data_IF_450767425169
#
_entry.id   IF_450767425169
#
_cell.length_a   1.000
_cell.length_b   1.000
_cell.length_c   1.000
_cell.angle_alpha   90.00
_cell.angle_beta   90.00
_cell.angle_gamma   90.00
#
_symmetry.space_group_name_H-M   'P 1'
#
loop_
_entity.id
_entity.type
_entity.pdbx_description
1 polymer ?
#
# COMPACT_ATOMS: atom_id res chain seq x y z
N UNK A 1 3.67 17.21 0.37
CA UNK A 1 5.09 16.56 0.25
C UNK A 1 6.28 16.50 1.17
N UNK A 2 6.31 14.47 1.22
CA UNK A 2 7.21 14.07 1.98
C UNK A 2 8.65 14.36 1.65
N UNK A 3 9.35 15.45 1.55
CA UNK A 3 10.57 15.48 1.42
C UNK A 3 11.03 16.46 2.80
N UNK A 4 12.07 15.71 3.44
CA UNK A 4 12.83 16.02 4.30
C UNK A 4 14.40 16.48 4.22
N UNK A 5 14.28 17.90 4.60
CA UNK A 5 16.30 18.07 4.44
C UNK A 5 16.93 17.77 6.35
N UNK A 6 17.98 16.96 5.79
CA UNK A 6 18.46 16.34 6.90
C UNK A 6 20.06 16.58 7.00
N UNK A 7 20.07 18.09 6.56
CA UNK A 7 21.77 17.75 6.51
C UNK A 7 22.31 18.56 8.30
N UNK A 8 21.43 19.28 8.74
CA UNK A 8 21.88 18.83 9.97
C UNK A 8 21.69 18.46 10.52
N UNK A 9 20.55 17.18 10.77
CA UNK A 9 20.58 15.72 11.37
C UNK A 9 21.72 15.20 11.05
N UNK A 10 22.35 15.26 9.90
CA UNK A 10 23.56 14.59 9.92
C UNK A 10 24.77 14.71 10.74
N UNK A 11 24.57 15.94 10.78
CA UNK A 11 25.90 16.75 11.67
C UNK A 11 25.74 16.44 12.97
N UNK A 12 24.77 16.31 13.70
CA UNK A 12 23.69 15.77 14.99
C UNK A 12 24.93 14.74 15.47
N UNK A 13 24.81 14.79 17.04
CA UNK A 13 25.44 12.93 17.81
C UNK A 13 24.54 11.96 17.04
N UNK A 14 25.37 11.22 16.72
CA UNK A 14 24.38 9.81 16.22
C UNK A 14 23.21 9.45 17.81
N UNK A 15 22.38 8.75 17.40
CA UNK A 15 21.10 8.72 18.09
C UNK A 15 20.41 9.74 18.19
N UNK A 16 20.62 11.18 17.68
CA UNK A 16 19.94 12.33 17.43
C UNK A 16 18.35 12.01 16.78
N UNK A 17 17.39 12.29 17.22
CA UNK A 17 15.99 12.17 16.32
C UNK A 17 15.08 13.69 16.19
N UNK A 18 14.65 13.50 14.73
CA UNK A 18 14.00 14.56 14.92
C UNK A 18 12.53 14.05 14.41
N UNK A 19 10.96 14.64 14.85
CA UNK A 19 9.67 14.41 14.40
C UNK A 19 9.33 14.99 13.50
N UNK A 20 8.33 15.23 12.72
CA UNK A 20 7.39 15.81 11.79
C UNK A 20 5.84 15.08 11.67
N UNK A 21 5.31 15.61 12.27
CA UNK A 21 3.80 15.97 12.10
C UNK A 21 3.58 16.17 10.42
N UNK A 22 2.84 14.97 10.02
CA UNK A 22 2.10 15.45 8.47
C UNK A 22 0.71 15.29 8.63
N UNK A 23 0.10 16.48 8.49
CA UNK A 23 -1.58 16.62 8.48
C UNK A 23 -1.97 16.42 7.19
N UNK A 24 -1.77 16.68 6.22
CA UNK A 24 -2.37 16.64 4.89
C UNK A 24 -1.07 16.76 4.08
N UNK A 25 -0.92 15.32 3.53
CA UNK A 25 0.12 15.51 2.36
C UNK A 25 -1.01 14.20 0.89
N UNK A 26 -0.37 15.06 -0.54
CA UNK A 26 -1.03 13.92 -1.42
C UNK A 26 -0.16 13.54 -1.96
N UNK A 27 -0.40 12.83 -2.76
CA UNK A 27 0.89 11.90 -3.22
C UNK A 27 0.53 11.17 -4.48
N UNK A 28 0.77 11.42 -5.63
CA UNK A 28 0.33 10.84 -6.92
C UNK A 28 1.10 9.25 -6.99
N UNK A 29 -0.07 8.62 -7.08
CA UNK A 29 0.32 7.20 -6.93
C UNK A 29 0.05 6.37 -8.47
N UNK A 30 0.63 5.55 -8.25
CA UNK A 30 0.79 4.41 -9.63
C UNK A 30 -0.75 4.14 -10.09
N UNK A 31 -0.68 3.73 -11.20
CA UNK A 31 -1.84 2.82 -11.82
C UNK A 31 -3.13 3.61 -11.54
N UNK A 32 -4.32 2.56 -11.67
CA UNK A 32 -5.48 3.24 -11.80
C UNK A 32 -6.00 3.08 -9.79
N UNK A 33 -4.67 3.29 -8.67
CA UNK A 33 -5.05 3.74 -7.41
C UNK A 33 -5.15 5.16 -6.99
N UNK A 34 -6.37 5.40 -6.49
CA UNK A 34 -6.98 6.72 -6.40
C UNK A 34 -6.95 6.87 -4.45
N UNK A 35 -6.61 8.40 -4.02
CA UNK A 35 -6.34 8.36 -3.09
C UNK A 35 -7.73 9.45 -2.43
N UNK A 36 -8.55 8.44 -1.60
CA UNK A 36 -9.87 9.11 -0.84
C UNK A 36 -9.74 10.22 0.31
N UNK A 37 -8.84 10.39 0.70
CA UNK A 37 -8.26 11.06 2.26
C UNK A 37 -7.04 11.30 1.58
N UNK A 38 -6.35 12.28 2.22
CA UNK A 38 -5.16 13.15 2.00
C UNK A 38 -4.10 11.92 3.45
N UNK A 39 -2.95 11.71 2.95
CA UNK A 39 -1.63 10.81 3.95
C UNK A 39 -1.50 11.93 5.01
N UNK A 40 -1.95 11.21 6.23
CA UNK A 40 -1.49 11.86 7.46
C UNK A 40 -0.73 10.98 8.33
N UNK A 41 0.13 11.37 9.45
CA UNK A 41 0.43 10.97 10.77
C UNK A 41 1.49 11.30 10.83
N UNK A 42 2.72 10.73 11.23
CA UNK A 42 3.69 10.90 11.81
C UNK A 42 5.33 10.73 11.23
N UNK A 43 6.39 11.14 11.23
CA UNK A 43 7.65 10.40 10.63
C UNK A 43 8.62 11.18 11.57
N UNK A 44 9.41 10.05 11.67
CA UNK A 44 10.34 10.38 13.44
C UNK A 44 11.85 9.88 12.12
N UNK A 45 12.63 10.69 12.22
CA UNK A 45 14.18 11.09 11.64
C UNK A 45 15.14 10.17 12.32
N UNK A 46 15.84 9.72 12.56
CA UNK A 46 17.35 9.46 13.50
C UNK A 46 18.40 9.13 12.93
N UNK A 47 19.74 10.05 13.23
CA UNK A 47 20.80 9.38 12.84
C UNK A 47 21.49 8.48 13.73
N UNK A 48 21.81 7.07 12.25
CA UNK A 48 22.29 5.73 12.79
C UNK A 48 23.61 5.89 11.94
N UNK A 49 24.73 6.68 12.65
CA UNK A 49 25.85 6.10 12.51
C UNK A 49 25.91 7.27 11.12
N UNK A 50 26.32 7.31 9.84
CA UNK A 50 26.22 7.85 8.62
C UNK A 50 24.97 8.27 8.00
N UNK A 51 24.36 7.36 8.36
CA UNK A 51 22.91 7.45 7.35
C UNK A 51 21.57 7.58 8.50
N UNK A 52 20.52 8.21 8.03
CA UNK A 52 19.31 8.26 8.81
C UNK A 52 18.21 7.35 8.39
N UNK A 53 18.14 6.84 9.72
CA UNK A 53 16.81 6.11 9.62
C UNK A 53 15.47 6.61 9.70
N UNK A 54 14.77 6.84 9.21
CA UNK A 54 12.96 6.77 8.73
C UNK A 54 12.17 6.00 9.25
N UNK A 55 11.64 6.40 9.96
CA UNK A 55 10.26 6.05 10.22
C UNK A 55 8.96 6.69 10.42
N UNK A 56 7.90 5.51 9.52
CA UNK A 56 6.85 6.53 9.36
C UNK A 56 6.06 5.79 9.60
N UNK A 57 4.44 6.16 10.42
CA UNK A 57 3.01 5.72 10.41
C UNK A 57 2.51 6.61 10.02
N UNK A 58 1.46 6.50 8.52
CA UNK A 58 0.78 7.07 8.27
C UNK A 58 -0.19 6.43 7.85
N UNK A 59 -1.63 7.48 7.97
CA UNK A 59 -2.97 6.87 7.81
C UNK A 59 -3.36 7.39 6.67
N UNK A 60 -4.32 7.08 5.66
CA UNK A 60 -5.31 7.19 4.37
C UNK A 60 -6.07 6.87 4.20
N UNK A 61 -7.11 7.11 2.75
CA UNK A 61 -7.80 5.92 2.53
C UNK A 61 -7.57 6.04 0.83
N UNK A 62 -8.14 5.29 0.38
CA UNK A 62 -8.21 4.50 -0.91
C UNK A 62 -9.42 4.52 -1.98
N UNK A 63 -9.84 4.90 -2.74
CA UNK A 63 -10.79 4.37 -4.14
C UNK A 63 -10.34 2.92 -4.15
N UNK A 64 -11.31 1.98 -4.17
CA UNK A 64 -11.32 0.36 -4.62
C UNK A 64 -12.70 0.20 -5.12
N UNK A 65 -12.51 -1.13 -5.09
CA UNK A 65 -14.19 -1.78 -5.20
C UNK A 65 -14.57 -2.86 -4.52
N UNK A 66 -15.83 -3.58 -4.16
CA UNK A 66 -16.17 -4.40 -3.80
C UNK A 66 -16.08 -5.42 -4.43
N UNK A 67 -15.03 -6.29 -4.01
CA UNK A 67 -14.70 -7.92 -4.79
C UNK A 67 -15.87 -8.77 -5.63
N UNK A 68 -16.74 -8.35 -4.70
CA UNK A 68 -18.37 -9.50 -4.83
C UNK A 68 -19.29 -8.46 -6.03
N UNK A 69 -19.57 -6.88 -5.36
CA UNK A 69 -20.24 -6.25 -6.56
C UNK A 69 -20.06 -5.57 -7.64
N UNK A 70 -18.65 -5.13 -7.57
CA UNK A 70 -17.94 -4.35 -8.17
C UNK A 70 -18.23 -2.70 -7.52
N UNK A 71 -19.07 -2.47 -7.03
CA UNK A 71 -19.47 -1.22 -6.25
C UNK A 71 -18.48 -0.69 -5.83
N UNK A 72 -18.18 0.87 -5.71
CA UNK A 72 -17.14 1.47 -5.27
C UNK A 72 -16.77 1.51 -4.14
N UNK A 73 -16.27 1.76 -3.07
CA UNK A 73 -15.94 1.09 -1.85
C UNK A 73 -14.84 2.57 -1.74
N UNK A 74 -14.66 3.19 -0.25
CA UNK A 74 -13.73 3.60 0.44
C UNK A 74 -12.59 2.87 1.45
N UNK A 75 -11.59 2.17 1.36
CA UNK A 75 -10.47 1.51 2.30
C UNK A 75 -10.09 2.36 3.20
N UNK A 76 -10.40 2.08 4.69
CA UNK A 76 -8.60 2.71 5.38
C UNK A 76 -7.45 1.66 5.12
N UNK A 77 -6.87 2.59 4.94
CA UNK A 77 -4.92 2.31 4.90
C UNK A 77 -4.42 2.70 6.25
N UNK A 78 -3.69 2.15 6.69
CA UNK A 78 -2.98 2.39 8.20
C UNK A 78 -0.93 1.78 7.28
N UNK A 79 -0.52 2.47 7.48
CA UNK A 79 1.03 2.07 6.92
C UNK A 79 2.30 2.46 7.92
N UNK A 80 3.02 1.69 8.48
CA UNK A 80 4.57 1.50 8.66
C UNK A 80 5.52 1.51 8.13
N UNK A 81 6.23 2.45 7.57
CA UNK A 81 7.42 2.26 7.15
C UNK A 81 8.33 2.67 7.77
N UNK A 82 9.53 1.56 7.68
CA UNK A 82 11.33 1.77 7.91
C UNK A 82 11.93 2.14 6.72
N UNK A 83 12.78 2.67 7.16
CA UNK A 83 13.77 2.80 5.89
C UNK A 83 15.32 3.42 6.41
N UNK A 84 16.53 2.79 5.82
CA UNK A 84 17.68 3.43 6.18
C UNK A 84 17.97 4.16 4.49
N UNK A 85 18.26 5.69 4.92
CA UNK A 85 18.54 6.72 4.00
C UNK A 85 20.36 6.55 3.53
N UNK A 86 20.87 6.46 2.84
CA UNK A 86 22.53 6.65 3.16
C UNK A 86 22.37 8.25 2.20
N UNK A 87 23.30 9.10 2.77
CA UNK A 87 24.26 10.03 1.74
C UNK A 87 24.71 9.82 0.56
N UNK A 88 24.54 10.47 -0.18
CA UNK A 88 25.22 10.30 -1.74
C UNK A 88 25.77 11.48 -1.98
N UNK A 89 26.46 12.36 -0.62
CA UNK A 89 27.20 13.34 -0.67
C UNK A 89 27.90 13.26 0.74
N UNK A 90 29.46 13.03 1.33
CA UNK A 90 29.98 13.55 2.33
C UNK A 90 29.70 14.74 2.79
N UNK A 91 28.65 14.72 4.13
CA UNK A 91 28.44 16.36 4.57
C UNK A 91 29.84 16.96 5.11
N UNK A 92 30.83 16.62 5.08
CA UNK A 92 31.84 17.13 6.00
C UNK A 92 32.78 17.61 4.22
N UNK A 93 32.97 16.35 3.73
CA UNK A 93 34.33 16.77 2.81
C UNK A 93 33.53 17.16 1.45
N UNK A 94 32.40 17.05 1.13
CA UNK A 94 31.51 17.25 0.22
C UNK A 94 31.71 16.37 -1.47
N UNK A 95 32.40 15.47 -1.05
CA UNK A 95 32.78 14.01 -2.01
C UNK A 95 31.89 13.15 -2.28
N UNK A 96 31.17 13.12 -3.43
CA UNK A 96 30.60 11.92 -4.09
C UNK A 96 31.34 10.69 -3.11
N UNK A 97 29.91 9.78 -2.53
CA UNK A 97 29.71 8.50 -1.63
C UNK A 97 29.57 7.77 -3.08
N UNK A 98 30.07 6.39 -3.62
CA UNK A 98 30.06 5.63 -4.28
C UNK A 98 28.97 4.35 -4.11
N UNK A 99 28.06 4.62 -5.01
CA UNK A 99 26.79 3.59 -4.88
C UNK A 99 27.34 2.13 -4.92
N UNK A 100 28.55 1.86 -5.27
CA UNK A 100 28.38 0.60 -5.29
C UNK A 100 27.85 -0.70 -3.95
N UNK A 101 27.80 0.00 -2.50
CA UNK A 101 27.62 -1.10 -1.58
C UNK A 101 26.51 -1.77 -1.59
N UNK A 102 25.47 -0.68 -2.25
CA UNK A 102 24.24 -0.80 -1.63
C UNK A 102 23.19 -0.37 -2.70
N UNK A 103 22.83 -1.03 -4.06
CA UNK A 103 22.46 -0.45 -4.81
C UNK A 103 20.82 -0.01 -4.79
N UNK A 104 20.37 -0.66 -4.13
CA UNK A 104 18.86 -0.67 -4.06
C UNK A 104 18.51 0.35 -2.48
N UNK A 105 19.68 0.72 -1.83
CA UNK A 105 19.18 1.50 -0.33
C UNK A 105 18.46 3.18 -1.20
N UNK A 106 17.82 3.24 -0.26
CA UNK A 106 17.16 4.84 -0.56
C UNK A 106 18.41 5.95 0.08
N UNK A 107 18.40 6.85 -0.75
CA UNK A 107 19.62 7.86 -1.14
C UNK A 107 18.90 9.05 -1.13
N UNK A 108 19.88 9.98 -0.08
CA UNK A 108 19.49 11.79 0.12
C UNK A 108 20.18 12.12 -1.32
N UNK A 109 19.32 12.91 -1.94
CA UNK A 109 19.82 13.62 -3.28
C UNK A 109 20.60 14.96 -2.24
N UNK A 110 21.60 15.29 -3.86
CA UNK A 110 22.79 16.23 -3.88
C UNK A 110 22.54 17.55 -2.67
N UNK A 111 21.52 17.48 -2.45
CA UNK A 111 20.73 18.61 -0.98
C UNK A 111 20.55 18.26 0.63
N UNK A 112 21.02 16.92 0.51
CA UNK A 112 20.82 16.36 1.70
C UNK A 112 19.33 16.17 2.23
N UNK A 113 18.19 16.23 0.98
CA UNK A 113 17.39 15.82 1.39
C UNK A 113 16.73 14.25 1.23
N UNK A 114 15.88 13.84 2.17
CA UNK A 114 14.72 12.68 2.30
C UNK A 114 13.89 12.84 1.70
N UNK A 115 13.86 11.98 0.24
CA UNK A 115 11.95 11.85 -0.17
C UNK A 115 11.82 10.81 0.37
N UNK A 116 10.56 10.52 1.10
CA UNK A 116 9.98 9.50 1.38
C UNK A 116 8.36 8.92 0.27
N UNK A 117 8.48 9.68 -0.96
CA UNK A 117 7.45 9.68 -1.50
C UNK A 117 7.27 8.01 -1.88
N UNK A 118 8.59 7.72 -2.77
CA UNK A 118 8.42 6.37 -2.95
C UNK A 118 8.01 5.55 -2.38
N UNK A 119 8.66 5.33 -1.17
CA UNK A 119 8.37 3.85 0.01
C UNK A 119 7.30 4.57 0.51
N UNK A 120 6.49 5.58 1.00
CA UNK A 120 4.88 5.85 1.05
C UNK A 120 3.97 4.89 0.15
N UNK A 121 4.33 5.17 -1.21
CA UNK A 121 3.43 4.97 -2.45
C UNK A 121 3.52 3.06 -2.80
N UNK A 122 5.07 2.93 -2.33
CA UNK A 122 4.64 1.22 -2.45
C UNK A 122 4.34 0.75 -1.42
N UNK A 123 4.39 1.40 -0.02
CA UNK A 123 3.63 0.72 1.28
C UNK A 123 2.25 1.06 0.99
N UNK A 124 1.53 1.99 0.55
CA UNK A 124 0.27 2.23 0.22
C UNK A 124 -0.45 1.24 -0.48
N UNK A 125 0.70 1.20 -1.58
CA UNK A 125 -0.09 -0.01 -2.57
C UNK A 125 0.12 -1.54 -2.47
N UNK A 126 0.49 -2.24 -1.44
CA UNK A 126 1.03 -3.06 -0.49
C UNK A 126 -0.11 -2.98 0.45
N UNK A 127 -0.72 -2.37 0.48
CA UNK A 127 -1.48 -2.30 2.08
C UNK A 127 -3.14 -2.01 1.21
N UNK A 128 -3.47 -2.34 0.04
CA UNK A 128 -4.37 -2.50 -0.74
C UNK A 128 -4.94 -4.06 -0.09
N UNK A 129 -6.66 -3.93 0.18
CA UNK A 129 -6.99 -5.17 0.39
C UNK A 129 -7.64 -5.94 -0.77
N UNK A 130 -6.69 -7.04 -0.84
CA UNK A 130 -7.00 -8.20 -2.09
C UNK A 130 -8.22 -8.71 -2.32
N UNK A 131 -9.55 -8.21 -0.86
CA UNK A 131 -10.79 -9.15 -1.49
C UNK A 131 -11.74 -8.18 0.03
N UNK A 132 -11.82 -6.80 -0.53
CA UNK A 132 -12.74 -5.82 0.62
C UNK A 132 -13.83 -6.13 0.20
N UNK A 133 -15.16 -6.08 0.96
CA UNK A 133 -16.25 -5.96 0.80
C UNK A 133 -16.99 -4.64 0.91
N UNK A 134 -18.19 -4.29 0.50
CA UNK A 134 -18.72 -2.89 0.56
C UNK A 134 -19.66 -3.04 1.92
N UNK A 135 -20.18 -4.50 2.18
CA UNK A 135 -20.85 -5.21 3.72
C UNK A 135 -20.22 -6.97 3.84
N UNK A 136 -20.71 -6.91 5.06
CA UNK A 136 -19.88 -8.66 5.28
C UNK A 136 -20.70 -9.83 4.97
N UNK A 137 -22.13 -9.31 4.76
CA UNK A 137 -22.88 -10.17 3.76
C UNK A 137 -22.90 -10.28 2.50
N UNK A 138 -22.35 -9.20 2.07
CA UNK A 138 -22.56 -8.93 0.32
C UNK A 138 -22.33 -10.09 -0.24
N UNK A 139 -23.65 -10.08 -1.34
CA UNK A 139 -24.00 -11.69 -2.52
C UNK A 139 -23.61 -11.68 -3.23
N UNK A 140 -23.00 -10.42 -4.23
CA UNK A 140 -22.34 -10.16 -4.68
C UNK A 140 -23.23 -10.05 -6.21
N UNK A 141 -22.41 -10.25 -7.64
CA UNK A 141 -23.33 -10.29 -9.01
C UNK A 141 -23.63 -11.68 -9.09
N UNK A 142 -24.96 -12.29 -9.72
CA UNK A 142 -24.85 -13.65 -10.13
C UNK A 142 -23.87 -13.98 -11.64
N UNK A 143 -23.41 -15.04 -11.52
CA UNK A 143 -22.69 -15.20 -12.48
C UNK A 143 -22.88 -15.75 -13.73
N UNK A 144 -24.11 -16.20 -13.76
CA UNK A 144 -24.82 -16.67 -15.29
C UNK A 144 -25.26 -14.68 -15.87
N UNK A 145 -26.13 -13.81 -14.94
CA UNK A 145 -26.65 -12.65 -15.87
C UNK A 145 -26.14 -11.24 -15.09
N UNK A 146 -25.20 -11.62 -14.20
CA UNK A 146 -24.75 -10.19 -13.57
C UNK A 146 -25.72 -9.67 -13.29
N UNK A 147 -26.92 -9.44 -12.40
CA UNK A 147 -27.57 -8.92 -11.94
C UNK A 147 -26.92 -8.80 -10.88
N UNK A 148 -27.54 -7.80 -9.55
CA UNK A 148 -26.74 -7.38 -8.09
C UNK A 148 -27.96 -7.94 -7.35
N UNK A 149 -27.92 -9.40 -6.64
CA UNK A 149 -27.96 -10.27 -5.38
C UNK A 149 -28.28 -9.71 -4.18
N UNK A 150 -27.80 -8.04 -4.09
CA UNK A 150 -28.01 -7.49 -2.84
C UNK A 150 -29.25 -6.92 -3.21
N UNK A 151 -29.80 -6.67 -4.26
CA UNK A 151 -30.95 -6.01 -4.38
C UNK A 151 -32.41 -6.46 -5.39
N UNK A 152 -31.25 -7.73 -5.45
CA UNK A 152 -32.92 -8.82 -6.50
C UNK A 152 -33.20 -10.02 -5.23
N UNK A 153 -34.44 -10.03 -5.19
CA UNK A 153 -35.54 -11.01 -4.68
C UNK A 153 -34.83 -11.90 -4.84
N UNK A 154 -35.63 -13.37 -4.86
CA UNK A 154 -35.78 -14.61 -5.46
C UNK A 154 -35.40 -14.63 -6.84
N UNK A 155 -34.06 -15.03 -7.29
CA UNK A 155 -32.96 -15.20 -8.14
C UNK A 155 -32.92 -16.16 -8.38
N UNK A 156 -33.28 -17.16 -9.35
CA UNK A 156 -32.66 -18.48 -10.11
C UNK A 156 -32.25 -18.49 -11.11
N UNK A 157 -31.71 -19.26 -11.70
CA UNK A 157 -31.90 -19.75 -13.66
C UNK A 157 -31.71 -21.32 -13.40
N UNK A 158 -32.61 -21.59 -14.64
CA UNK A 158 -33.28 -22.59 -14.69
C UNK A 158 -32.18 -23.59 -15.40
N UNK A 159 -31.34 -23.54 -15.78
CA UNK A 159 -30.17 -24.47 -15.93
C UNK A 159 -28.51 -24.16 -15.65
N UNK A 160 -27.96 -24.71 -14.22
CA UNK A 160 -26.57 -24.46 -13.97
C UNK A 160 -26.13 -25.47 -15.43
N UNK A 161 -25.88 -24.93 -16.55
CA UNK A 161 -24.70 -25.84 -17.55
C UNK A 161 -23.53 -25.94 -17.28
N UNK A 162 -23.30 -27.49 -16.69
CA UNK A 162 -22.11 -27.69 -16.30
C UNK A 162 -21.09 -27.77 -17.60
N UNK A 163 -20.03 -27.02 -17.07
CA UNK A 163 -18.92 -27.51 -18.21
C UNK A 163 -18.67 -28.54 -18.89
N UNK A 164 -18.97 -29.01 -20.03
CA UNK A 164 -18.62 -30.53 -20.11
C UNK A 164 -17.20 -31.25 -19.80
N UNK A 165 -16.36 -30.44 -19.85
CA UNK A 165 -14.93 -30.48 -19.54
C UNK A 165 -15.00 -30.60 -17.98
N UNK A 166 -15.69 -30.16 -16.86
CA UNK A 166 -15.69 -30.32 -15.72
C UNK A 166 -16.73 -31.09 -15.20
N UNK A 167 -17.41 -32.17 -16.12
CA UNK A 167 -18.47 -32.95 -15.71
C UNK A 167 -18.04 -34.03 -14.93
N UNK A 168 -16.46 -34.06 -14.83
CA UNK A 168 -16.18 -35.09 -14.22
C UNK A 168 -16.10 -34.94 -12.39
N UNK A 169 -16.08 -33.27 -12.17
CA UNK A 169 -16.24 -33.26 -10.92
C UNK A 169 -17.25 -33.25 -9.88
N UNK A 170 -18.51 -33.09 -10.92
CA UNK A 170 -19.88 -33.36 -10.37
C UNK A 170 -19.69 -34.60 -9.78
N UNK A 171 -19.51 -36.19 -10.15
CA UNK A 171 -19.35 -36.81 -9.86
C UNK A 171 -18.68 -37.20 -8.97
N UNK A 172 -17.65 -36.37 -8.65
CA UNK A 172 -16.77 -36.29 -7.27
C UNK A 172 -17.53 -35.78 -6.38
N UNK A 173 -18.18 -34.79 -6.43
CA UNK A 173 -19.00 -33.83 -5.67
C UNK A 173 -19.98 -34.81 -4.61
N UNK A 174 -20.77 -35.41 -5.59
CA UNK A 174 -21.84 -36.94 -4.93
C UNK A 174 -20.93 -37.65 -4.24
N UNK A 175 -19.34 -38.24 -4.33
CA UNK A 175 -19.45 -39.31 -3.25
C UNK A 175 -18.69 -38.64 -2.11
N UNK A 176 -18.75 -37.57 -1.33
CA UNK A 176 -18.53 -36.98 -0.81
C UNK A 176 -19.77 -36.91 0.52
N UNK A 177 -21.05 -36.81 -0.17
CA UNK A 177 -22.05 -36.45 0.68
C UNK A 177 -22.92 -38.43 1.34
N UNK A 178 -22.05 -38.74 1.21
CA UNK A 178 -22.68 -40.55 1.19
C UNK A 178 -21.93 -41.34 2.20
N UNK A 179 -21.14 -40.27 2.96
CA UNK A 179 -19.67 -41.42 4.21
C UNK A 179 -20.35 -40.54 5.45
#
# INVERSE_FOLDING_TARGET
>A
MLSYNVATLLRAAPGTERRYAVESADLDMYDDLQLAAPIAGEVRLSRTGRSILARASLSTAIETTCSRCLKPVVAPIDVEIEEVALPSIDIDTGQPIHPDVEPDALRLNDHHELDLGEPVREAISLAEPIALLCRPDCRGLCPTCGIDLNSAGQHAHSDELIDPRLAGLAEWRGRQDTN
#
